data_IF_221084647527
#
_entry.id   IF_221084647527
#
_cell.length_a   1.000
_cell.length_b   1.000
_cell.length_c   1.000
_cell.angle_alpha   90.00
_cell.angle_beta   90.00
_cell.angle_gamma   90.00
#
_symmetry.space_group_name_H-M   'P 1'
#
loop_
_entity.id
_entity.type
_entity.pdbx_description
1 polymer ?
#
# COMPACT_ATOMS: atom_id res chain seq x y z
N UNK A 1 -11.25 -3.89 3.09
CA UNK A 1 -10.18 -4.31 3.87
C UNK A 1 -9.15 -3.61 2.43
N UNK A 2 -7.96 -3.32 3.06
CA UNK A 2 -6.71 -2.51 1.94
C UNK A 2 -5.65 -3.38 1.86
N UNK A 3 -5.09 -3.53 0.93
CA UNK A 3 -3.78 -4.25 0.15
C UNK A 3 -2.39 -3.02 0.22
N UNK A 4 -1.38 -3.06 0.45
CA UNK A 4 -0.57 -1.66 0.14
C UNK A 4 0.58 -2.36 -1.32
N UNK A 5 0.73 -1.46 -1.83
CA UNK A 5 1.77 -1.99 -3.06
C UNK A 5 2.72 -0.77 -3.41
N UNK A 6 3.91 -1.09 -3.32
CA UNK A 6 4.84 -0.19 -3.00
C UNK A 6 5.91 -0.25 -3.97
N UNK A 7 6.05 1.11 -4.62
CA UNK A 7 6.93 1.44 -6.06
C UNK A 7 8.39 2.37 -5.41
N UNK A 8 9.44 2.30 -6.07
CA UNK A 8 10.11 3.77 -6.01
C UNK A 8 9.91 4.67 -6.61
N UNK A 9 10.65 5.88 -6.12
CA UNK A 9 10.34 7.29 -6.63
C UNK A 9 10.31 7.39 -8.59
N UNK A 10 11.29 6.25 -8.74
CA UNK A 10 11.11 6.59 -10.05
C UNK A 10 10.33 5.23 -11.39
N UNK A 11 9.45 5.05 -10.22
CA UNK A 11 8.52 3.89 -10.92
C UNK A 11 8.69 2.55 -10.86
N UNK A 12 9.81 2.02 -10.00
CA UNK A 12 10.00 0.76 -9.95
C UNK A 12 9.37 -0.12 -9.14
N UNK A 13 8.80 -1.29 -9.54
CA UNK A 13 7.74 -1.98 -8.64
C UNK A 13 8.67 -2.86 -7.64
N UNK A 14 8.71 -2.38 -6.03
CA UNK A 14 8.69 -2.88 -4.99
C UNK A 14 8.35 -4.65 -4.81
N UNK A 15 6.91 -4.30 -4.67
CA UNK A 15 5.97 -5.77 -4.62
C UNK A 15 4.45 -5.21 -3.76
N UNK A 16 4.04 -6.63 -2.75
CA UNK A 16 2.82 -6.19 -2.41
C UNK A 16 3.48 -6.29 -0.81
N UNK A 17 3.17 -5.37 0.09
CA UNK A 17 3.63 -5.17 1.61
C UNK A 17 2.82 -6.29 2.42
N UNK A 18 3.70 -7.10 2.84
CA UNK A 18 2.95 -8.07 3.75
C UNK A 18 3.79 -7.92 5.25
N UNK A 19 3.24 -7.75 6.28
CA UNK A 19 3.72 -7.68 7.29
C UNK A 19 3.67 -8.70 8.10
N UNK A 20 4.72 -8.80 8.53
CA UNK A 20 5.50 -9.80 9.44
C UNK A 20 6.07 -9.71 10.79
N UNK A 21 5.63 -9.66 12.08
CA UNK A 21 5.89 -8.94 13.05
C UNK A 21 6.28 -7.93 13.20
N UNK A 22 5.46 -6.80 12.82
CA UNK A 22 5.29 -5.89 12.60
C UNK A 22 6.76 -5.17 11.62
N UNK A 23 7.26 -6.03 10.79
CA UNK A 23 8.15 -5.55 9.30
C UNK A 23 7.20 -5.84 8.44
N UNK A 24 7.78 -4.99 7.17
CA UNK A 24 7.44 -5.27 5.89
C UNK A 24 8.19 -6.03 5.14
N UNK A 25 7.54 -7.01 4.51
CA UNK A 25 7.85 -7.77 3.36
C UNK A 25 7.59 -7.81 2.34
N UNK A 26 8.42 -7.83 0.91
CA UNK A 26 7.48 -7.91 -0.63
C UNK A 26 7.42 -8.95 -1.11
N UNK A 27 5.89 -9.02 -1.62
CA UNK A 27 5.67 -10.21 -1.88
C UNK A 27 4.98 -10.46 -3.16
N UNK A 28 5.20 -11.17 -4.49
CA UNK A 28 5.47 -10.96 -5.65
C UNK A 28 4.02 -10.52 -6.05
N UNK A 29 3.16 -11.37 -5.36
CA UNK A 29 1.82 -11.39 -6.10
C UNK A 29 0.21 -10.99 -4.78
N UNK A 30 -0.60 -10.35 -5.26
CA UNK A 30 -1.66 -9.73 -4.81
C UNK A 30 -1.82 -10.62 -3.15
N UNK A 31 -1.76 -11.57 -3.61
CA UNK A 31 -2.35 -12.48 -2.59
C UNK A 31 -1.77 -12.93 -1.10
N UNK A 32 -0.24 -12.63 -1.47
CA UNK A 32 0.74 -12.18 -0.26
C UNK A 32 0.66 -11.14 0.68
N UNK A 33 -0.05 -10.14 0.27
CA UNK A 33 -0.36 -8.65 1.14
C UNK A 33 -1.36 -9.29 1.87
N UNK A 34 -1.27 -8.43 3.18
CA UNK A 34 -1.29 -8.31 4.49
C UNK A 34 -2.75 -7.43 4.15
N UNK A 35 -4.29 -8.01 4.39
CA UNK A 35 -5.05 -7.09 4.46
C UNK A 35 -5.43 -6.28 5.75
N UNK A 36 -6.00 -4.99 5.61
CA UNK A 36 -5.93 -4.43 6.79
C UNK A 36 -6.89 -3.32 6.72
N UNK A 37 -7.17 -2.39 7.87
CA UNK A 37 -8.67 -1.08 7.52
C UNK A 37 -7.25 -0.41 6.76
N UNK A 38 -8.33 0.44 5.91
CA UNK A 38 -8.09 1.69 5.57
C UNK A 38 -7.54 2.38 6.30
N UNK A 39 -7.98 2.94 7.31
CA UNK A 39 -7.45 4.24 8.04
C UNK A 39 -6.02 3.70 8.43
N UNK A 40 -5.96 2.06 9.18
CA UNK A 40 -4.65 1.47 9.29
C UNK A 40 -3.37 1.54 8.08
N UNK A 41 -4.23 1.43 7.14
CA UNK A 41 -3.22 1.70 6.01
C UNK A 41 -2.24 3.08 6.07
N UNK A 42 -3.27 4.10 5.37
CA UNK A 42 -3.07 5.17 5.73
C UNK A 42 -2.12 5.82 6.56
N UNK A 43 -2.15 5.41 7.64
CA UNK A 43 -1.25 5.88 9.09
C UNK A 43 0.43 5.45 8.92
N UNK A 44 0.10 3.92 8.19
CA UNK A 44 1.30 3.25 8.04
C UNK A 44 1.96 3.51 6.74
N UNK A 45 1.39 4.01 5.70
CA UNK A 45 2.02 4.78 4.48
C UNK A 45 2.57 6.02 4.48
N UNK A 46 1.68 6.61 5.41
CA UNK A 46 2.32 8.39 5.80
C UNK A 46 3.72 8.26 6.12
N UNK A 47 4.56 7.14 6.51
CA UNK A 47 5.55 6.99 7.12
C UNK A 47 6.46 6.84 5.71
N UNK A 48 6.02 5.92 4.74
CA UNK A 48 6.63 5.52 3.48
C UNK A 48 6.27 6.28 2.33
N UNK A 49 5.73 7.12 2.53
CA UNK A 49 5.13 7.83 1.25
C UNK A 49 6.23 9.64 1.46
N UNK A 50 7.70 9.18 2.17
CA UNK A 50 8.66 10.14 1.94
C UNK A 50 9.52 9.67 1.35
N UNK A 51 9.93 8.62 0.88
CA UNK A 51 10.64 7.71 0.21
C UNK A 51 10.47 6.72 -0.69
N UNK A 52 9.05 6.69 -1.17
CA UNK A 52 8.55 5.63 -1.66
C UNK A 52 7.29 6.23 -2.36
N UNK A 53 6.72 5.61 -3.56
CA UNK A 53 5.53 5.84 -3.97
C UNK A 53 4.69 4.69 -3.46
N UNK A 54 3.53 4.78 -3.01
CA UNK A 54 2.37 3.94 -2.00
C UNK A 54 1.29 3.82 -3.03
N UNK A 55 1.18 2.29 -3.16
CA UNK A 55 -0.43 2.72 -3.56
C UNK A 55 -1.30 1.61 -2.80
N UNK A 56 -2.56 2.37 -2.15
CA UNK A 56 -3.14 1.38 -1.33
C UNK A 56 -4.41 1.14 -2.52
N UNK A 57 -4.63 -0.45 -2.70
CA UNK A 57 -5.78 -1.30 -2.91
C UNK A 57 -7.11 -1.40 -2.28
N UNK A 58 -8.08 -0.68 -2.27
CA UNK A 58 -9.30 -0.77 -1.31
C UNK A 58 -10.41 -1.36 -2.07
N UNK A 59 -11.46 -1.87 -1.46
CA UNK A 59 -12.88 -2.29 -2.39
C UNK A 59 -13.75 -1.36 -1.88
N UNK A 60 -13.99 -0.02 -2.10
CA UNK A 60 -14.84 0.98 -1.63
C UNK A 60 -15.03 1.91 -2.82
N UNK A 61 -15.68 2.63 -2.89
CA UNK A 61 -16.64 4.31 -4.15
C UNK A 61 -15.63 5.57 -3.42
N UNK A 62 -15.17 5.20 -2.38
CA UNK A 62 -14.18 6.72 -1.62
C UNK A 62 -13.20 7.26 -2.70
N UNK A 63 -12.88 8.13 -3.45
CA UNK A 63 -11.36 8.13 -3.42
C UNK A 63 -10.30 9.09 -2.96
N UNK A 64 -9.78 8.67 -2.47
CA UNK A 64 -8.86 9.93 -2.18
C UNK A 64 -7.56 9.56 -2.24
N UNK A 65 -6.43 10.35 -2.51
CA UNK A 65 -5.23 11.02 -3.29
C UNK A 65 -4.64 11.25 -2.54
N UNK A 66 -3.43 11.00 -2.18
CA UNK A 66 -2.55 12.63 -0.95
C UNK A 66 -0.75 12.42 -1.30
N UNK A 67 -0.49 13.15 -1.68
CA UNK A 67 1.18 13.18 -2.25
C UNK A 67 1.25 12.26 -2.84
N UNK A 68 1.79 11.24 -2.16
CA UNK A 68 2.61 10.13 -3.12
C UNK A 68 2.28 8.50 -2.65
N UNK A 69 0.83 8.69 -2.28
CA UNK A 69 0.18 8.34 -1.39
C UNK A 69 -1.47 7.64 -2.44
N UNK A 70 -1.43 6.63 -3.30
CA UNK A 70 -2.72 6.52 -4.28
C UNK A 70 -3.64 6.01 -4.16
N UNK A 71 -4.84 5.66 -3.98
CA UNK A 71 -5.60 5.14 -3.50
C UNK A 71 -6.57 4.16 -5.13
N UNK A 72 -6.29 3.21 -4.75
CA UNK A 72 -7.76 2.19 -6.05
C UNK A 72 -8.10 1.04 -5.88
N UNK A 73 -9.02 1.17 -6.60
CA UNK A 73 -10.37 0.78 -5.79
C UNK A 73 -10.71 -1.11 -7.45
N UNK A 74 -9.69 -1.83 -6.87
CA UNK A 74 -9.71 -3.46 -7.56
C UNK A 74 -9.50 -4.02 -6.64
N UNK A 75 -10.03 -4.39 -5.59
CA UNK A 75 -10.13 -5.41 -4.64
C UNK A 75 -11.52 -5.81 -4.71
#
# INVERSE_FOLDING_TARGET
MAKIEMHLRDGQRLGWVQMRNGKPYYGYSKWEATDMDYQDALDMVGRWSIMYRVTIHRKTTEIYDEGNVQTVYDL
#
